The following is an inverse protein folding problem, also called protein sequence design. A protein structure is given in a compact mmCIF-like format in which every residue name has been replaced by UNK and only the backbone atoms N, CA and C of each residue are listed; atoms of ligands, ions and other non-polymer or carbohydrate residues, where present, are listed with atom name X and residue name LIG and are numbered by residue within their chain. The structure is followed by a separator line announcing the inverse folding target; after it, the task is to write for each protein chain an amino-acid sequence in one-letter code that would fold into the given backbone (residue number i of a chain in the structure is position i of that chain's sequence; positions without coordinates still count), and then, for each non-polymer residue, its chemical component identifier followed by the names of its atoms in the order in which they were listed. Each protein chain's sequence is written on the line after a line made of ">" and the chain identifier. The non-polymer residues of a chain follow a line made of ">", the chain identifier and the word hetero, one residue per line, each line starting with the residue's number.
data_IF_516746659162
#
_entry.id   IF_516746659162
#
_cell.length_a   1.000
_cell.length_b   1.000
_cell.length_c   1.000
_cell.angle_alpha   90.00
_cell.angle_beta   90.00
_cell.angle_gamma   90.00
#
_symmetry.space_group_name_H-M   'P 1'
#
loop_
_entity.id
_entity.type
_entity.pdbx_description
1 polymer ?
#
# COMPACT_ATOMS: atom_id res chain seq x y z
N UNK A 1 -5.89 14.02 2.51
CA UNK A 1 -6.00 12.98 1.54
C UNK A 1 -5.58 11.65 2.20
N UNK A 2 -6.30 10.41 1.48
CA UNK A 2 -6.12 9.25 1.98
C UNK A 2 -5.53 7.84 0.14
N UNK A 3 -4.84 7.64 0.55
CA UNK A 3 -4.35 6.82 -0.51
C UNK A 3 -4.53 5.37 0.01
N UNK A 4 -5.19 4.75 -0.86
CA UNK A 4 -5.77 3.29 0.18
C UNK A 4 -5.40 1.85 -1.00
N UNK A 5 -4.46 1.21 -0.54
CA UNK A 5 -4.11 0.04 -1.02
C UNK A 5 -5.21 -1.16 -0.95
N UNK A 6 -5.87 -1.18 -2.24
CA UNK A 6 -7.38 -1.53 -1.85
C UNK A 6 -7.17 -3.77 -1.67
N UNK A 7 -6.05 -3.60 -2.66
CA UNK A 7 -5.67 -5.34 -2.47
C UNK A 7 -5.04 -5.70 -1.22
N UNK A 8 -4.10 -5.06 -0.27
CA UNK A 8 -3.91 -5.29 1.26
C UNK A 8 -5.04 -5.22 1.81
N UNK A 9 -5.72 -3.92 1.98
CA UNK A 9 -7.00 -4.21 2.64
C UNK A 9 -8.10 -5.24 2.27
N UNK A 10 -8.41 -5.90 0.59
CA UNK A 10 -9.17 -6.76 0.74
C UNK A 10 -8.57 -7.97 1.57
N UNK A 11 -7.16 -8.29 1.26
CA UNK A 11 -6.79 -9.57 1.80
C UNK A 11 -6.95 -9.44 3.19
N UNK A 12 -6.82 -8.46 4.25
CA UNK A 12 -7.18 -7.92 5.71
C UNK A 12 -8.22 -8.50 5.84
N UNK A 13 -9.00 -7.79 5.03
CA UNK A 13 -10.81 -8.13 5.35
C UNK A 13 -11.44 -9.44 5.40
N UNK A 14 -10.39 -10.69 4.34
CA UNK A 14 -10.70 -11.80 4.23
C UNK A 14 -10.25 -12.49 5.10
N UNK A 15 -8.94 -12.33 5.56
CA UNK A 15 -7.99 -13.29 6.80
C UNK A 15 -8.64 -13.19 8.13
N UNK A 16 -8.96 -11.34 8.34
CA UNK A 16 -8.90 -11.55 9.56
C UNK A 16 -10.88 -11.30 9.63
N UNK A 17 -11.86 -11.63 8.84
CA UNK A 17 -12.98 -11.33 8.92
C UNK A 17 -13.85 -12.92 7.89
N UNK A 18 -13.72 -12.20 6.73
CA UNK A 18 -14.82 -13.07 5.77
C UNK A 18 -14.55 -14.34 5.93
N UNK A 19 -13.54 -15.03 5.91
CA UNK A 19 -13.03 -16.81 5.71
C UNK A 19 -13.44 -17.73 7.05
N UNK A 20 -13.77 -16.67 8.42
CA UNK A 20 -14.48 -17.27 9.37
C UNK A 20 -15.87 -17.41 9.46
N UNK A 21 -16.69 -17.05 8.45
CA UNK A 21 -18.17 -16.62 8.57
C UNK A 21 -18.72 -17.37 7.58
N UNK A 22 -20.17 -18.07 8.07
CA UNK A 22 -20.79 -18.63 7.50
C UNK A 22 -21.62 -18.18 6.36
N UNK A 23 -21.10 -17.18 6.29
CA UNK A 23 -22.12 -16.36 4.88
C UNK A 23 -21.81 -16.20 3.60
N UNK A 24 -22.37 -15.50 2.69
CA UNK A 24 -21.20 -15.32 1.13
C UNK A 24 -20.32 -14.79 1.63
N UNK A 25 -19.18 -15.33 1.41
CA UNK A 25 -17.27 -14.73 1.25
C UNK A 25 -17.29 -13.20 0.70
N UNK A 26 -18.19 -13.09 -0.39
CA UNK A 26 -18.01 -11.65 -0.93
C UNK A 26 -18.64 -10.79 -0.02
N UNK A 27 -19.32 -11.01 0.22
CA UNK A 27 -20.55 -10.19 1.02
C UNK A 27 -19.73 -9.53 2.32
N UNK A 28 -18.83 -10.68 3.10
CA UNK A 28 -18.16 -10.46 3.92
C UNK A 28 -17.49 -9.66 3.80
N UNK A 29 -16.10 -10.13 3.19
CA UNK A 29 -15.39 -9.43 2.30
C UNK A 29 -15.27 -7.76 2.25
N UNK A 30 -16.92 -7.75 1.68
CA UNK A 30 -16.94 -6.34 1.24
C UNK A 30 -17.12 -5.84 2.36
N UNK A 31 -18.10 -6.31 3.51
CA UNK A 31 -18.33 -5.46 4.88
C UNK A 31 -17.11 -5.19 5.70
N UNK A 32 -16.00 -6.50 5.92
CA UNK A 32 -14.64 -6.19 6.09
C UNK A 32 -14.01 -5.13 5.42
N UNK A 33 -13.87 -4.93 4.27
CA UNK A 33 -13.39 -3.84 3.47
C UNK A 33 -13.85 -2.75 3.54
N UNK A 34 -14.81 -2.17 3.92
CA UNK A 34 -15.34 -0.85 3.79
C UNK A 34 -15.26 -1.00 5.58
N UNK A 35 -15.26 -1.53 6.64
CA UNK A 35 -15.02 -1.23 7.79
C UNK A 35 -13.44 -0.74 8.20
N UNK A 36 -12.92 -1.76 7.59
CA UNK A 36 -11.43 -0.84 7.20
C UNK A 36 -11.36 0.41 6.83
N UNK A 37 -11.91 0.24 5.75
CA UNK A 37 -11.69 1.38 5.33
C UNK A 37 -12.16 2.99 6.22
N UNK A 38 -13.66 2.85 6.74
CA UNK A 38 -13.84 3.84 7.35
C UNK A 38 -13.21 3.90 8.92
N UNK A 39 -12.32 2.69 9.01
CA UNK A 39 -11.21 2.75 10.29
C UNK A 39 -10.08 3.88 9.73
N UNK A 40 -9.85 3.54 8.92
CA UNK A 40 -8.52 4.45 8.46
C UNK A 40 -8.52 5.73 8.10
N UNK A 41 -9.94 5.99 7.25
CA UNK A 41 -10.22 7.29 7.09
C UNK A 41 -10.44 8.41 8.58
N UNK A 42 -11.45 7.54 9.45
CA UNK A 42 -11.74 8.00 10.67
C UNK A 42 -10.10 8.81 11.09
N UNK A 43 -9.36 7.73 11.76
CA UNK A 43 -8.11 7.56 12.01
C UNK A 43 -6.94 9.48 11.40
N UNK A 44 -6.99 9.33 10.36
CA UNK A 44 -6.47 10.09 9.68
C UNK A 44 -7.42 11.73 8.99
N UNK A 45 -8.63 11.23 9.62
CA UNK A 45 -9.62 12.30 9.66
C UNK A 45 -9.48 12.43 7.63
N UNK A 46 -9.43 11.52 7.16
CA UNK A 46 -10.00 11.86 5.33
C UNK A 46 -10.88 12.93 5.05
N UNK A 47 -10.55 13.73 4.55
CA UNK A 47 -11.18 14.26 3.32
C UNK A 47 -11.38 14.13 1.88
N UNK A 48 -10.78 13.12 0.96
CA UNK A 48 -10.62 12.79 -0.16
C UNK A 48 -10.09 11.07 0.11
N UNK A 49 -10.06 10.39 -1.01
CA UNK A 49 -10.05 9.09 -0.73
C UNK A 49 -9.92 8.91 -2.41
N UNK A 50 -8.82 7.82 -2.40
CA UNK A 50 -7.95 7.07 -3.59
C UNK A 50 -8.18 5.77 -3.03
N UNK A 51 -8.36 4.94 -3.81
CA UNK A 51 -8.72 3.42 -3.39
C UNK A 51 -7.83 2.99 -5.02
N UNK A 52 -6.78 2.00 -4.54
CA UNK A 52 -6.09 1.55 -5.84
C UNK A 52 -6.29 -0.04 -5.39
N UNK A 53 -6.30 -0.89 -7.05
CA UNK A 53 -6.47 -2.27 -7.09
C UNK A 53 -5.45 -2.33 -8.04
N UNK A 54 -4.73 -3.59 -7.88
CA UNK A 54 -4.10 -4.66 -9.42
C UNK A 54 -4.83 -4.56 -10.02
N UNK A 55 -3.98 -4.64 -11.42
CA UNK A 55 -4.41 -5.30 -12.84
C UNK A 55 -5.13 -6.68 -12.86
N UNK A 56 -6.03 -7.18 -12.56
CA UNK A 56 -6.48 -8.54 -12.82
C UNK A 56 -6.10 -9.12 -14.38
N UNK A 57 -5.78 -8.15 -15.44
CA UNK A 57 -5.73 -8.47 -16.91
C UNK A 57 -3.94 -8.85 -17.23
N UNK A 58 -3.63 -8.11 -16.56
CA UNK A 58 -2.21 -8.04 -17.11
C UNK A 58 -0.88 -7.31 -16.17
N UNK A 59 0.35 -7.55 -15.88
CA UNK A 59 1.35 -6.64 -14.78
C UNK A 59 2.75 -7.13 -15.78
N UNK A 60 2.98 -5.54 -15.57
CA UNK A 60 4.01 -4.89 -16.50
C UNK A 60 5.46 -6.33 -15.28
N UNK A 61 5.33 -5.51 -13.74
CA UNK A 61 6.14 -6.64 -13.37
C UNK A 61 7.03 -8.02 -13.73
N UNK A 62 5.50 -8.44 -14.37
CA UNK A 62 5.30 -10.14 -14.91
C UNK A 62 6.19 -9.90 -16.05
N UNK A 63 5.37 -8.94 -17.15
CA UNK A 63 6.02 -8.75 -18.47
C UNK A 63 7.61 -8.97 -18.37
N UNK A 64 7.87 -7.79 -17.52
CA UNK A 64 9.56 -7.65 -17.14
C UNK A 64 10.17 -8.75 -16.52
N UNK A 65 9.76 -9.24 -15.84
CA UNK A 65 10.16 -10.48 -15.09
C UNK A 65 9.54 -11.73 -14.49
N UNK A 66 9.28 -12.39 -15.23
CA UNK A 66 8.09 -13.92 -15.24
C UNK A 66 8.40 -14.54 -14.02
N UNK A 67 9.40 -14.58 -13.15
CA UNK A 67 9.55 -15.10 -11.89
C UNK A 67 8.58 -13.98 -11.01
N UNK A 68 8.67 -12.75 -11.32
CA UNK A 68 8.42 -12.05 -10.13
C UNK A 68 6.76 -12.49 -9.87
N UNK A 69 6.58 -12.33 -8.25
CA UNK A 69 5.37 -13.28 -7.47
C UNK A 69 5.15 -14.68 -7.43
N UNK A 70 6.08 -15.45 -8.48
CA UNK A 70 5.79 -16.64 -8.62
C UNK A 70 6.22 -17.32 -7.40
N UNK A 71 5.31 -18.16 -7.23
CA UNK A 71 5.40 -19.42 -5.92
C UNK A 71 4.52 -18.55 -4.78
N UNK A 72 3.74 -17.57 -5.10
CA UNK A 72 3.30 -17.47 -4.00
C UNK A 72 1.71 -18.25 -4.27
N UNK A 73 1.05 -18.52 -2.33
CA UNK A 73 0.27 -19.98 -2.58
C UNK A 73 -1.15 -19.68 -3.36
N UNK A 74 -1.41 -20.63 -4.06
CA UNK A 74 -3.24 -20.18 -4.64
C UNK A 74 -4.33 -19.62 -3.69
N UNK A 75 -4.71 -18.67 -4.27
CA UNK A 75 -5.30 -17.89 -3.37
C UNK A 75 -6.71 -18.92 -3.04
N UNK A 76 -7.50 -18.71 -1.94
CA UNK A 76 -8.68 -19.44 -1.75
C UNK A 76 -9.78 -19.38 -2.96
N UNK A 77 -10.70 -19.58 -3.42
CA UNK A 77 -11.77 -19.27 -4.60
C UNK A 77 -12.52 -17.75 -4.42
N UNK A 78 -13.07 -17.81 -2.92
CA UNK A 78 -13.63 -16.98 -2.24
C UNK A 78 -13.04 -15.43 -2.27
N UNK A 79 -11.77 -15.42 -2.01
CA UNK A 79 -10.66 -14.56 -2.16
C UNK A 79 -10.58 -13.79 -3.48
N UNK A 80 -10.24 -14.84 -4.21
CA UNK A 80 -10.40 -14.07 -5.67
C UNK A 80 -11.63 -13.87 -6.17
N UNK A 81 -12.96 -14.16 -6.20
CA UNK A 81 -14.00 -13.47 -6.39
C UNK A 81 -13.78 -12.29 -5.22
N UNK A 82 -13.71 -12.08 -4.00
CA UNK A 82 -13.78 -10.99 -3.80
C UNK A 82 -12.83 -9.64 -4.14
N UNK A 83 -11.37 -10.12 -4.78
CA UNK A 83 -10.46 -9.55 -5.24
C UNK A 83 -10.97 -9.26 -6.76
N UNK A 84 -11.89 -9.61 -7.32
CA UNK A 84 -12.85 -9.36 -8.80
C UNK A 84 -13.98 -8.37 -8.13
N UNK A 85 -14.60 -8.91 -7.45
CA UNK A 85 -15.91 -7.75 -7.00
C UNK A 85 -15.51 -6.49 -6.64
N UNK A 86 -14.61 -6.32 -5.53
CA UNK A 86 -14.18 -5.14 -4.53
C UNK A 86 -14.17 -3.61 -5.69
N UNK A 87 -12.87 -4.02 -6.77
CA UNK A 87 -13.15 -2.63 -7.38
C UNK A 87 -14.75 -2.30 -8.13
N UNK A 88 -15.52 -3.47 -8.23
CA UNK A 88 -16.63 -3.40 -9.31
C UNK A 88 -17.57 -2.41 -8.74
N UNK A 89 -17.75 -3.37 -7.24
CA UNK A 89 -18.89 -2.76 -6.06
C UNK A 89 -18.55 -1.60 -5.94
N UNK A 90 -16.71 -0.94 -5.32
CA UNK A 90 -16.93 0.42 -5.21
C UNK A 90 -17.26 1.33 -6.25
N UNK A 91 -16.69 1.08 -7.67
CA UNK A 91 -17.05 2.12 -8.80
C UNK A 91 -18.55 1.84 -8.69
N UNK A 92 -19.59 1.28 -8.43
CA UNK A 92 -20.67 1.47 -8.93
C UNK A 92 -21.58 2.10 -8.03
N UNK A 93 -20.82 2.02 -6.60
CA UNK A 93 -21.64 2.60 -5.51
C UNK A 93 -21.13 4.36 -5.46
N UNK A 94 -20.81 4.80 -6.03
CA UNK A 94 -20.22 6.16 -6.15
C UNK A 94 -20.32 6.85 -4.85
N UNK A 95 -19.47 7.50 -4.14
CA UNK A 95 -19.26 8.27 -2.93
C UNK A 95 -19.54 6.90 -1.65
N UNK A 96 -19.47 5.65 -2.23
CA UNK A 96 -18.83 4.78 -0.55
C UNK A 96 -17.44 4.42 -0.53
N UNK A 97 -16.56 5.26 -1.58
CA UNK A 97 -15.16 5.17 -1.18
C UNK A 97 -14.53 6.09 -2.60
N UNK A 98 -14.32 7.24 -2.32
CA UNK A 98 -13.86 8.71 -2.90
C UNK A 98 -13.71 7.69 -4.69
N UNK A 99 -12.87 8.21 -5.07
CA UNK A 99 -12.12 7.86 -6.37
C UNK A 99 -11.39 6.46 -6.56
N UNK A 100 -12.13 5.44 -7.36
CA UNK A 100 -11.79 4.21 -7.32
C UNK A 100 -10.24 3.85 -8.55
N UNK A 101 -9.62 3.49 -8.80
CA UNK A 101 -8.50 3.30 -9.75
C UNK A 101 -8.09 1.70 -9.71
N UNK A 102 -7.98 1.20 -11.38
CA UNK A 102 -7.41 0.27 -11.58
C UNK A 102 -6.98 0.57 -13.06
N UNK A 103 -5.66 0.67 -12.84
CA UNK A 103 -4.81 0.85 -13.89
C UNK A 103 -4.17 -0.07 -14.76
N UNK A 104 -5.11 -0.01 -16.30
CA UNK A 104 -4.13 -1.31 -17.15
C UNK A 104 -2.48 -1.56 -17.00
N UNK A 105 -1.99 -2.81 -16.21
CA UNK A 105 -0.96 -3.06 -16.12
C UNK A 105 -0.23 -3.20 -14.66
N UNK A 106 -1.34 -2.07 -13.85
CA UNK A 106 -0.05 -1.39 -12.81
C UNK A 106 -0.67 -1.83 -11.38
N UNK A 107 -0.25 -1.83 -10.45
CA UNK A 107 -0.16 -2.82 -9.22
C UNK A 107 -1.09 -1.38 -7.94
N UNK A 108 -1.25 -1.83 -6.88
CA UNK A 108 -2.60 -0.87 -5.91
C UNK A 108 -1.03 -0.10 -5.40
N UNK A 109 0.00 -0.22 -5.44
CA UNK A 109 0.74 0.39 -4.97
C UNK A 109 1.04 1.55 -6.01
N UNK A 110 1.81 1.65 -6.72
CA UNK A 110 1.27 2.61 -8.10
C UNK A 110 0.12 3.79 -8.46
N UNK A 111 -0.97 2.91 -7.64
CA UNK A 111 -1.47 4.17 -7.60
C UNK A 111 -1.79 5.10 -6.16
N UNK A 112 -1.01 4.45 -5.37
CA UNK A 112 -1.21 4.69 -3.91
C UNK A 112 0.08 6.06 -4.02
N UNK A 113 1.62 5.81 -4.62
CA UNK A 113 2.40 6.29 -5.19
C UNK A 113 1.99 7.52 -6.65
N UNK A 114 1.42 7.22 -6.97
CA UNK A 114 0.77 8.50 -7.91
C UNK A 114 0.22 9.24 -7.02
N UNK A 115 -1.34 8.97 -6.43
CA UNK A 115 -2.12 9.73 -5.72
C UNK A 115 -1.13 10.76 -4.56
N UNK A 116 0.46 9.85 -3.69
CA UNK A 116 1.06 11.16 -2.92
C UNK A 116 1.38 11.92 -3.46
N UNK A 117 2.06 11.50 -4.83
CA UNK A 117 2.84 12.84 -5.54
C UNK A 117 1.51 14.10 -6.00
N UNK A 118 0.25 13.31 -6.57
CA UNK A 118 -0.54 14.40 -6.97
C UNK A 118 -1.01 15.24 -6.20
N UNK A 119 -1.16 14.59 -4.96
CA UNK A 119 -1.93 15.70 -3.66
C UNK A 119 -0.53 16.39 -2.76
N UNK A 120 0.80 15.83 -3.07
CA UNK A 120 1.75 16.69 -3.06
C UNK A 120 1.83 17.97 -3.75
N UNK A 121 1.43 17.93 -5.55
CA UNK A 121 1.64 18.85 -6.02
C UNK A 121 0.88 19.81 -5.79
N UNK A 122 -0.75 19.29 -5.10
CA UNK A 122 -1.93 20.05 -5.11
C UNK A 122 -1.64 20.75 -3.32
N UNK A 123 -0.09 20.47 -2.66
CA UNK A 123 0.08 21.01 -1.27
C UNK A 123 -0.99 20.76 -0.09
N UNK A 124 -1.13 19.09 -0.47
CA UNK A 124 -2.06 18.80 0.42
C UNK A 124 -1.05 17.45 0.93
N UNK A 125 -1.81 17.03 2.59
CA UNK A 125 -1.17 15.69 3.28
C UNK A 125 -1.51 15.03 2.79
N UNK A 126 -1.19 13.52 1.86
CA UNK A 126 -1.62 12.46 1.85
C UNK A 126 -1.13 11.27 3.08
N UNK A 127 -2.09 10.43 3.05
CA UNK A 127 -1.48 9.10 4.16
C UNK A 127 -1.52 7.89 3.35
N UNK A 128 -0.82 6.82 2.69
CA UNK A 128 -1.02 5.76 2.41
C UNK A 128 -1.23 4.75 3.40
N UNK A 129 -2.26 4.35 3.15
CA UNK A 129 -2.96 2.95 4.18
C UNK A 129 -2.78 1.41 3.35
N UNK A 130 -1.78 1.07 3.91
CA UNK A 130 -0.86 0.10 3.29
C UNK A 130 -0.58 -1.34 4.73
N UNK A 131 -0.49 -2.79 4.25
CA UNK A 131 0.69 -3.51 5.32
C UNK A 131 2.75 -3.74 4.33
N UNK A 132 2.11 -3.26 2.25
CA UNK A 132 3.40 -3.42 2.42
C UNK A 132 4.20 -2.44 2.78
N UNK A 133 5.86 -2.95 2.78
CA UNK A 133 6.87 -2.13 3.99
C UNK A 133 7.29 -1.02 2.41
N UNK A 134 6.97 -1.69 0.74
CA UNK A 134 7.38 -1.19 -0.14
C UNK A 134 6.98 0.01 0.02
N UNK A 135 5.93 0.73 -0.12
CA UNK A 135 5.10 2.17 0.39
C UNK A 135 6.21 2.74 1.16
N UNK A 136 7.19 2.53 2.24
CA UNK A 136 7.99 2.94 2.96
C UNK A 136 8.92 4.21 2.06
N UNK A 137 9.15 4.14 0.91
CA UNK A 137 10.29 4.73 -0.07
C UNK A 137 9.15 5.78 -0.03
N UNK A 138 8.16 5.58 -0.14
CA UNK A 138 7.04 7.19 -0.30
C UNK A 138 6.77 7.79 0.56
N UNK A 139 7.86 8.01 2.01
CA UNK A 139 7.35 8.48 2.96
C UNK A 139 7.94 10.13 2.60
N UNK A 140 7.16 11.53 2.29
CA UNK A 140 8.07 12.59 2.48
C UNK A 140 7.67 13.49 3.70
N UNK A 141 7.93 14.49 3.23
CA UNK A 141 7.61 15.87 4.22
C UNK A 141 6.04 16.00 4.50
N UNK A 142 5.27 15.38 3.56
CA UNK A 142 4.03 15.74 3.06
C UNK A 142 3.19 14.28 2.75
N UNK A 143 4.16 13.24 3.29
CA UNK A 143 3.34 11.80 2.97
C UNK A 143 3.95 11.01 3.89
N UNK A 144 2.83 10.20 4.65
CA UNK A 144 3.30 9.34 5.90
C UNK A 144 2.16 7.74 4.92
N UNK A 145 3.02 6.68 5.87
CA UNK A 145 2.41 5.15 5.86
C UNK A 145 1.93 4.60 6.95
N UNK A 146 0.18 4.72 7.05
CA UNK A 146 -0.60 3.86 7.93
C UNK A 146 -0.21 2.76 7.82
N UNK A 147 0.70 2.28 8.26
CA UNK A 147 1.03 0.76 8.28
C UNK A 147 -0.10 -0.14 9.33
N UNK A 148 -0.96 -1.26 8.51
CA UNK A 148 -1.76 -1.79 8.83
C UNK A 148 -0.64 -3.16 9.05
N UNK A 149 -0.83 -3.65 10.28
CA UNK A 149 -0.15 -4.78 10.55
C UNK A 149 -0.82 -5.93 11.06
N UNK A 150 -1.67 -6.45 12.07
CA UNK A 150 -2.65 -7.01 12.36
C UNK A 150 -4.22 -6.88 11.99
N UNK A 151 -4.75 -5.57 12.73
CA UNK A 151 -5.92 -5.15 12.47
C UNK A 151 -5.78 -3.20 12.52
N UNK A 152 -6.64 -2.85 12.99
CA UNK A 152 -6.71 -0.95 12.94
C UNK A 152 -6.08 -0.52 14.51
N UNK A 153 -6.18 -1.31 15.44
CA UNK A 153 -5.36 -0.61 16.70
C UNK A 153 -4.32 -1.24 16.95
N UNK A 154 -3.42 -1.81 15.74
CA UNK A 154 -2.02 -2.16 15.28
C UNK A 154 -1.65 -1.42 14.49
N UNK A 155 -2.41 -0.37 14.14
CA UNK A 155 -1.97 0.75 12.72
C UNK A 155 -1.01 1.53 13.27
N UNK A 156 0.14 1.64 12.81
CA UNK A 156 1.29 2.44 13.06
C UNK A 156 1.17 3.57 12.01
N UNK A 157 1.38 5.10 12.11
CA UNK A 157 1.28 5.85 11.46
C UNK A 157 3.34 6.21 11.33
N UNK A 158 3.66 5.74 10.55
CA UNK A 158 5.06 6.46 9.71
C UNK A 158 5.53 7.26 9.37
N UNK A 159 6.03 8.23 9.83
CA UNK A 159 7.48 9.00 8.64
C UNK A 159 8.61 8.62 8.95
N UNK A 160 9.28 9.70 8.20
CA UNK A 160 10.94 9.39 7.66
C UNK A 160 11.31 8.82 9.00
N UNK A 161 11.29 9.24 10.16
CA UNK A 161 12.01 8.76 11.66
C UNK A 161 11.67 7.61 11.64
N UNK A 162 10.42 7.20 11.45
CA UNK A 162 9.67 6.07 12.01
C UNK A 162 10.37 4.82 11.10
N UNK A 163 10.01 5.26 9.57
CA UNK A 163 10.94 4.29 8.73
C UNK A 163 12.38 3.85 8.99
N UNK A 164 13.16 4.87 9.54
CA UNK A 164 14.51 4.81 9.71
C UNK A 164 14.56 4.05 11.12
N UNK A 165 13.72 4.41 12.19
CA UNK A 165 13.87 3.32 13.22
C UNK A 165 13.70 1.86 13.07
N UNK A 166 12.59 1.51 11.87
CA UNK A 166 11.76 0.54 11.46
C UNK A 166 12.99 -0.26 10.78
N UNK A 167 13.80 0.27 10.02
CA UNK A 167 14.94 -0.18 8.38
C UNK A 167 15.68 -0.12 8.67
N UNK A 168 16.22 1.12 9.52
CA UNK A 168 17.79 1.55 9.36
C UNK A 168 18.31 2.36 8.55
N UNK A 169 17.21 2.62 7.71
CA UNK A 169 17.64 3.72 6.25
C UNK A 169 16.60 4.83 6.40
N UNK A 170 17.11 5.42 5.51
CA UNK A 170 15.86 6.88 5.20
C UNK A 170 14.69 6.16 3.86
N UNK A 171 13.49 6.95 3.80
CA UNK A 171 12.85 6.54 3.07
C UNK A 171 13.36 6.42 1.32
N UNK A 172 13.94 7.26 1.31
CA UNK A 172 14.33 7.35 -0.70
C UNK A 172 15.59 6.61 -0.42
N UNK A 173 16.34 6.17 0.56
CA UNK A 173 17.19 4.31 0.38
C UNK A 173 16.01 3.20 0.55
N UNK A 174 15.09 3.53 1.06
CA UNK A 174 13.89 2.12 1.06
C UNK A 174 14.35 1.23 -0.40
N UNK A 175 14.07 1.88 -1.21
CA UNK A 175 13.79 0.79 -2.49
C UNK A 175 15.15 0.12 -2.89
N UNK A 176 16.52 1.03 -2.82
CA UNK A 176 17.46 0.29 -2.47
C UNK A 176 18.31 -0.58 -1.58
N UNK A 177 17.69 -0.44 0.17
CA UNK A 177 17.11 -1.38 0.56
C UNK A 177 17.18 -2.85 0.45
N UNK A 178 15.86 -2.75 -0.03
CA UNK A 178 14.91 -3.53 -0.57
C UNK A 178 15.76 -4.36 -1.76
N UNK A 179 16.21 -3.67 -2.75
CA UNK A 179 16.41 -4.29 -4.08
C UNK A 179 18.34 -5.21 -3.52
N UNK A 180 18.77 -4.18 -2.51
CA UNK A 180 19.83 -5.29 -2.17
C UNK A 180 19.53 -6.54 -0.99
N UNK A 181 18.87 -6.54 -0.12
CA UNK A 181 18.49 -7.78 0.30
C UNK A 181 17.14 -8.72 -0.23
N UNK A 182 17.02 -8.52 -1.59
CA UNK A 182 15.75 -8.80 -1.77
C UNK A 182 14.66 -9.31 -0.98
N UNK A 183 13.25 -9.82 -2.04
CA UNK A 183 11.95 -9.93 -1.36
C UNK A 183 11.47 -11.62 -1.28
N UNK A 184 11.84 -12.34 -0.70
CA UNK A 184 11.15 -13.39 -0.74
C UNK A 184 9.75 -13.75 -1.34
N UNK A 185 8.91 -12.57 -0.39
CA UNK A 185 7.54 -12.74 -0.71
C UNK A 185 6.94 -12.52 -2.73
N UNK A 186 7.96 -11.73 -2.72
CA UNK A 186 8.07 -11.17 -4.46
C UNK A 186 8.75 -12.38 -5.32
N UNK A 187 9.64 -12.97 -5.14
CA UNK A 187 10.62 -14.51 -5.35
C UNK A 187 11.40 -13.35 -5.96
N UNK A 188 12.37 -12.32 -5.23
CA UNK A 188 13.06 -11.51 -5.77
C UNK A 188 14.36 -11.85 -4.85
N UNK A 189 15.28 -12.75 -5.52
CA UNK A 189 16.11 -12.73 -4.25
C UNK A 189 17.27 -11.62 -4.65
N UNK A 190 17.94 -11.16 -3.24
CA UNK A 190 18.84 -10.49 -2.94
C UNK A 190 20.49 -10.47 -3.45
N UNK A 191 21.01 -9.78 -3.76
CA UNK A 191 22.37 -9.93 -3.66
C UNK A 191 23.53 -10.56 -2.54
N UNK A 192 23.71 -11.48 -2.63
CA UNK A 192 24.77 -13.27 -2.10
C UNK A 192 25.44 -12.09 -1.05
N UNK A 193 25.37 -12.43 -0.03
CA UNK A 193 25.69 -11.83 1.41
C UNK A 193 25.64 -10.83 1.67
N UNK A 194 24.50 -10.04 1.21
CA UNK A 194 24.10 -8.14 1.27
C UNK A 194 22.70 -8.66 1.94
N UNK A 195 22.73 -9.28 3.07
CA UNK A 195 21.26 -9.14 4.17
C UNK A 195 21.02 -8.04 4.40
N UNK A 196 19.98 -7.37 5.55
CA UNK A 196 19.35 -6.73 6.13
C UNK A 196 20.53 -5.70 6.43
N UNK A 197 21.32 -6.32 7.55
CA UNK A 197 22.41 -5.42 8.38
C UNK A 197 23.64 -4.72 7.39
N UNK A 198 24.11 -5.69 6.50
CA UNK A 198 25.12 -5.11 5.44
C UNK A 198 24.62 -4.03 4.57
N UNK A 199 22.86 -4.26 4.00
CA UNK A 199 22.24 -3.41 3.36
C UNK A 199 22.28 -1.26 4.34
N UNK A 200 22.23 -1.84 5.37
CA UNK A 200 21.77 -0.54 6.39
C UNK A 200 23.58 0.01 6.21
N UNK A 201 24.69 -0.54 6.51
CA UNK A 201 25.75 -0.12 6.50
C UNK A 201 26.28 0.04 5.49
N UNK A 202 26.16 -0.22 4.08
CA UNK A 202 26.12 0.16 3.09
C UNK A 202 25.45 1.91 2.63
N UNK A 203 24.26 1.59 3.35
CA UNK A 203 23.45 2.96 2.31
C UNK A 203 23.39 4.24 3.68
N UNK A 204 23.94 3.52 5.12
CA UNK A 204 24.89 4.82 5.99
C UNK A 204 25.57 5.40 5.61
N UNK A 205 26.66 4.65 4.54
CA UNK A 205 28.05 5.19 4.08
C UNK A 205 27.76 5.77 2.58
N UNK A 206 26.40 5.19 1.67
CA UNK A 206 26.18 5.86 0.47
C UNK A 206 24.58 6.15 0.68
N UNK A 207 24.93 7.48 -0.10
CA UNK A 207 23.02 7.61 -0.86
C UNK A 207 22.41 6.86 -1.65
N UNK A 208 23.27 5.88 -1.85
CA UNK A 208 22.45 5.00 -2.98
C UNK A 208 23.26 3.84 -3.70
N UNK A 209 22.98 3.17 -4.14
CA UNK A 209 23.54 1.91 -4.44
C UNK A 209 24.27 2.06 -5.62
N UNK A 210 24.31 3.05 -6.90
CA UNK A 210 24.82 3.96 -7.81
C UNK A 210 25.76 4.46 -6.90
N UNK A 211 25.86 5.20 -6.31
CA UNK A 211 26.77 6.33 -5.46
C UNK A 211 27.96 4.93 -4.94
N UNK A 212 27.56 3.99 -4.54
CA UNK A 212 28.49 2.93 -3.49
C UNK A 212 29.22 2.43 -5.06
N UNK A 213 28.77 1.65 -5.89
CA UNK A 213 29.59 0.82 -6.76
C UNK A 213 30.43 2.22 -7.60
N UNK A 214 30.61 3.97 -7.31
CA UNK A 214 31.21 4.28 -8.11
C UNK A 214 32.06 4.63 -7.41
N UNK A 215 32.32 4.47 -6.13
CA UNK A 215 33.54 4.45 -5.69
C UNK A 215 33.99 2.79 -4.83
N UNK A 216 34.21 2.28 -5.65
CA UNK A 216 34.85 0.78 -5.48
C UNK A 216 35.90 0.37 -4.16
N UNK A 217 36.39 1.60 -3.88
CA UNK A 217 37.57 1.52 -2.79
C UNK A 217 36.51 1.99 -1.69
N UNK A 218 36.01 2.36 -1.30
CA UNK A 218 35.25 2.83 -0.32
C UNK A 218 34.15 1.77 -0.27
N UNK A 219 33.24 1.55 -0.96
CA UNK A 219 32.18 0.15 -1.22
C UNK A 219 33.36 -0.84 -0.44
N UNK A 220 34.58 -1.39 -0.70
CA UNK A 220 34.89 -2.49 -0.20
C UNK A 220 35.33 -2.52 0.83
N UNK A 221 35.56 -1.04 1.97
CA UNK A 221 36.12 -0.61 3.26
C UNK A 221 34.67 -1.30 3.73
N UNK A 222 33.61 -0.53 3.29
CA UNK A 222 32.34 -0.44 4.34
C UNK A 222 32.07 -1.59 4.33
N UNK A 223 31.43 -2.45 3.27
CA UNK A 223 31.24 -4.14 3.27
C UNK A 223 32.21 -5.13 2.83
N UNK A 224 33.16 -4.67 2.78
CA UNK A 224 33.91 -6.02 2.77
C UNK A 224 34.24 -6.33 1.41
N UNK A 225 35.70 -6.59 0.76
CA UNK A 225 36.18 -6.86 -0.98
C UNK A 225 35.46 -8.18 -1.03
N UNK A 226 34.79 -9.18 -0.56
CA UNK A 226 34.15 -9.69 -1.75
C UNK A 226 32.71 -9.62 -2.07
N UNK A 227 32.01 -9.04 -1.14
CA UNK A 227 30.56 -8.15 -1.05
C UNK A 227 30.44 -6.82 -1.94
N UNK A 228 31.45 -6.21 -2.17
CA UNK A 228 31.42 -5.42 -2.96
C UNK A 228 32.07 -5.64 -4.19
N UNK A 229 33.00 -6.47 -4.50
CA UNK A 229 33.23 -7.06 -5.87
C UNK A 229 32.29 -7.56 -6.38
N UNK A 230 31.12 -8.52 -5.77
CA UNK A 230 29.90 -9.18 -5.94
C UNK A 230 28.61 -8.14 -6.61
N UNK A 231 28.69 -7.27 -5.52
CA UNK A 231 27.34 -6.19 -6.10
C UNK A 231 28.08 -5.37 -7.30
N UNK A 232 29.41 -4.91 -7.60
CA UNK A 232 30.15 -4.01 -8.86
C UNK A 232 29.93 -4.91 -9.40
N UNK A 233 30.15 -6.03 -9.46
CA UNK A 233 29.98 -7.12 -10.65
C UNK A 233 28.75 -7.22 -11.57
N UNK A 234 27.71 -7.32 -10.36
CA UNK A 234 26.12 -7.37 -10.71
C UNK A 234 25.74 -6.05 -11.00
N UNK A 235 26.30 -4.73 -10.22
CA UNK A 235 25.84 -3.90 -10.91
C UNK A 235 26.32 -3.46 -12.43
N UNK A 236 27.71 -4.11 -13.20
CA UNK A 236 27.44 -3.44 -14.14
C UNK A 236 27.03 -4.88 -15.16
N UNK A 237 27.26 -6.08 -14.96
CA UNK A 237 26.35 -7.01 -15.74
C UNK A 237 25.04 -6.59 -16.55
N UNK A 238 24.98 -6.43 -17.98
CA UNK A 238 23.54 -6.40 -18.59
C UNK A 238 22.14 -7.28 -17.92
N UNK A 239 22.55 -8.10 -17.48
CA UNK A 239 21.91 -9.01 -16.70
C UNK A 239 22.12 -8.79 -14.84
N UNK A 240 21.92 -7.66 -14.63
CA UNK A 240 22.63 -7.21 -13.26
C UNK A 240 20.79 -7.64 -12.22
N UNK A 241 20.97 -8.19 -11.94
CA UNK A 241 20.10 -8.40 -10.25
C UNK A 241 19.64 -7.57 -9.48
N UNK A 242 20.91 -6.74 -9.00
CA UNK A 242 20.46 -5.23 -8.23
C UNK A 242 19.48 -4.55 -9.25
N UNK A 243 19.85 -3.80 -10.45
CA UNK A 243 19.09 -2.90 -11.05
C UNK A 243 17.50 -3.68 -11.52
N UNK A 244 17.74 -4.82 -11.55
CA UNK A 244 16.37 -5.39 -11.84
C UNK A 244 14.75 -5.18 -10.45
N UNK A 245 15.89 -5.73 -9.95
CA UNK A 245 14.94 -5.65 -8.21
C UNK A 245 14.76 -3.81 -7.99
N UNK A 246 15.75 -3.08 -8.32
CA UNK A 246 15.94 -1.74 -8.09
C UNK A 246 14.08 -1.26 -9.50
N UNK A 247 14.50 -1.41 -9.97
CA UNK A 247 13.26 -1.14 -11.09
C UNK A 247 11.70 -1.76 -11.06
N UNK A 248 11.95 -3.42 -10.59
CA UNK A 248 10.33 -4.12 -10.05
C UNK A 248 10.01 -3.20 -8.68
N UNK A 249 11.21 -3.19 -7.77
CA UNK A 249 10.56 -2.68 -6.19
C UNK A 249 10.52 -1.02 -6.07
N UNK A 250 10.31 -0.38 -7.76
CA UNK A 250 10.26 1.28 -7.61
C UNK A 250 8.21 1.05 -7.93
N UNK A 251 8.20 1.81 -7.17
CA UNK A 251 6.61 2.38 -7.17
C UNK A 251 6.63 3.44 -7.87
N UNK A 252 5.55 3.72 -9.44
CA UNK A 252 5.29 4.78 -9.57
C UNK A 252 4.51 5.48 -9.36
N UNK A 253 4.73 6.59 -9.67
CA UNK A 253 4.40 8.01 -9.35
C UNK A 253 3.07 8.79 -10.38
N UNK A 254 3.17 8.72 -11.29
CA UNK A 254 2.71 8.77 -12.81
C UNK A 254 1.53 9.15 -13.08
N UNK A 255 0.59 7.77 -12.74
CA UNK A 255 -0.35 7.35 -13.05
C UNK A 255 -1.76 8.68 -12.36
N UNK A 256 -2.17 9.07 -13.30
CA UNK A 256 -3.14 10.14 -13.78
C UNK A 256 -4.55 10.44 -12.49
N UNK A 257 -4.28 10.88 -11.38
CA UNK A 257 -5.21 10.90 -10.15
C UNK A 257 -5.89 12.17 -10.55
N UNK A 258 -7.35 11.93 -10.26
CA UNK A 258 -8.34 12.99 -10.16
C UNK A 258 -8.39 12.92 -8.99
N UNK A 259 -8.49 14.25 -8.60
CA UNK A 259 -8.06 14.48 -7.62
C UNK A 259 -9.24 15.38 -6.71
N UNK A 260 -10.55 15.64 -7.86
CA UNK A 260 -11.92 16.12 -7.54
C UNK A 260 -12.78 14.88 -7.18
N UNK A 261 -12.84 14.20 -8.50
CA UNK A 261 -12.65 12.67 -7.97
C UNK A 261 -12.97 12.14 -6.70
N UNK A 262 -11.47 12.38 -6.34
CA UNK A 262 -11.28 11.17 -4.61
C UNK A 262 -12.19 12.31 -3.58
N UNK A 263 -13.07 13.28 -3.47
CA UNK A 263 -13.59 13.99 -2.40
C UNK A 263 -15.12 13.18 -2.81
N UNK A 264 -15.37 12.19 -1.60
CA UNK A 264 -16.72 11.93 -1.17
C UNK A 264 -17.78 13.11 -1.31
N UNK A 265 -18.62 13.03 -2.64
CA UNK A 265 -19.89 13.97 -2.64
C UNK A 265 -21.56 12.72 -2.91
N UNK A 266 -21.44 11.89 -2.41
CA UNK A 266 -22.62 11.03 -2.36
C UNK A 266 -23.40 11.36 -1.43
N UNK A 267 -24.94 12.01 -2.14
CA UNK A 267 -26.08 12.09 -0.76
C UNK A 267 -26.20 10.99 0.11
N UNK A 268 -26.02 11.42 1.02
CA UNK A 268 -26.45 10.22 2.29
C UNK A 268 -27.72 9.36 1.95
N UNK A 269 -28.58 9.69 1.05
CA UNK A 269 -29.71 8.72 0.83
C UNK A 269 -29.09 7.39 0.15
N UNK A 270 -28.68 7.49 -0.97
CA UNK A 270 -28.00 7.23 -2.03
C UNK A 270 -27.18 5.95 -1.13
N UNK A 271 -26.02 6.45 -0.48
CA UNK A 271 -24.79 5.57 0.63
C UNK A 271 -25.56 5.03 0.98
N UNK A 272 -27.05 4.87 2.11
CA UNK A 272 -27.52 3.88 2.85
C UNK A 272 -28.57 3.10 1.88
N UNK A 273 -28.82 3.14 0.90
CA UNK A 273 -29.50 2.28 -0.20
C UNK A 273 -28.66 1.51 -0.80
N UNK A 274 -27.57 1.95 -1.12
CA UNK A 274 -26.19 1.34 -2.15
C UNK A 274 -26.01 0.24 -0.75
N UNK A 275 -25.68 0.37 0.72
CA UNK A 275 -25.56 -0.42 1.47
C UNK A 275 -26.27 -1.11 1.69
N UNK A 276 -27.98 -0.94 2.15
CA UNK A 276 -29.02 -1.69 2.27
C UNK A 276 -29.20 -2.99 0.94
N UNK A 277 -29.23 -2.54 -0.14
CA UNK A 277 -29.61 -3.63 -1.18
C UNK A 277 -27.96 -4.56 -1.19
N UNK A 278 -26.81 -4.04 -0.61
CA UNK A 278 -25.26 -4.72 -0.19
C UNK A 278 -25.63 -5.82 0.77
N UNK A 279 -26.62 -5.83 2.11
CA UNK A 279 -26.84 -6.71 2.82
C UNK A 279 -25.88 -5.79 3.86
N UNK A 280 -24.84 -4.96 3.98
CA UNK A 280 -24.25 -4.31 4.07
C UNK A 280 -24.58 -3.34 5.41
N UNK A 281 -25.98 -2.85 5.50
CA UNK A 281 -26.78 -1.81 6.32
C UNK A 281 -26.10 -1.79 7.77
N UNK A 282 -25.43 -2.54 8.13
CA UNK A 282 -25.23 -2.50 9.66
C UNK A 282 -23.61 -1.28 9.82
N UNK A 283 -23.23 -0.81 8.61
CA UNK A 283 -22.39 0.06 8.39
C UNK A 283 -22.58 1.51 8.14
N UNK A 284 -23.88 1.82 7.47
CA UNK A 284 -24.53 2.91 7.29
C UNK A 284 -24.33 4.14 8.08
N UNK A 285 -24.10 3.94 9.68
CA UNK A 285 -24.51 5.09 10.03
C UNK A 285 -22.87 5.55 10.46
N UNK A 286 -21.68 4.29 10.24
CA UNK A 286 -20.34 4.42 9.83
C UNK A 286 -20.08 5.23 8.84
N UNK A 287 -20.06 4.74 7.83
CA UNK A 287 -19.83 5.10 6.48
C UNK A 287 -20.83 6.73 5.95
N UNK A 288 -21.60 6.91 6.80
CA UNK A 288 -22.01 8.22 6.49
C UNK A 288 -21.43 9.34 7.83
N UNK A 289 -20.83 9.07 8.66
CA UNK A 289 -19.74 9.76 9.59
C UNK A 289 -18.76 10.36 8.97
N UNK A 290 -18.42 9.12 8.24
CA UNK A 290 -16.68 9.21 7.70
C UNK A 290 -17.13 9.44 6.36
N UNK A 291 -17.40 9.79 5.62
CA UNK A 291 -17.93 9.90 3.85
C UNK A 291 -18.95 10.70 3.84
N UNK A 292 -19.54 10.74 4.12
CA UNK A 292 -20.95 11.53 4.27
C UNK A 292 -20.87 13.06 4.74
N UNK A 293 -19.91 13.89 5.67
CA UNK A 293 -19.66 14.86 6.75
C UNK A 293 -19.10 15.32 5.84
N UNK A 294 -18.52 16.40 5.19
CA UNK A 294 -17.58 17.43 5.02
C UNK A 294 -17.48 18.44 5.99
N UNK A 295 -17.60 18.44 7.71
CA UNK A 295 -17.47 18.49 8.47
C UNK A 295 -16.59 18.62 9.28
N UNK A 296 -15.51 19.01 9.49
CA UNK A 296 -14.59 18.88 11.00
C UNK A 296 -15.17 18.49 12.64
N UNK A 297 -16.64 19.31 12.58
CA UNK A 297 -16.89 19.61 14.10
C UNK A 297 -17.20 18.19 14.53
N UNK A 298 -18.04 17.43 13.44
CA UNK A 298 -18.54 16.14 14.40
C UNK A 298 -18.00 14.88 14.29
N UNK A 299 -16.98 15.03 13.67
CA UNK A 299 -15.83 13.86 14.36
C UNK A 299 -15.74 13.78 15.79
N UNK A 300 -15.06 14.95 16.24
CA UNK A 300 -14.95 15.44 17.54
C UNK A 300 -15.99 14.44 18.47
N UNK A 301 -17.43 14.63 18.03
CA UNK A 301 -18.36 14.08 18.52
C UNK A 301 -19.32 12.84 18.54
N UNK A 302 -18.55 11.95 17.66
CA UNK A 302 -18.71 10.65 17.12
C UNK A 302 -18.10 9.78 18.02
N UNK A 303 -18.60 8.85 19.00
CA UNK A 303 -17.71 7.93 19.93
C UNK A 303 -16.68 7.16 19.35
N UNK A 304 -15.49 7.46 19.49
CA UNK A 304 -14.33 6.68 19.17
C UNK A 304 -14.39 5.17 18.93
N UNK A 305 -13.65 5.05 17.96
CA UNK A 305 -14.18 3.25 17.56
C UNK A 305 -13.82 2.15 18.36
N UNK A 306 -14.67 1.40 18.95
CA UNK A 306 -14.56 0.59 19.69
C UNK A 306 -14.35 -0.86 18.69
N UNK A 307 -13.78 -1.97 19.77
CA UNK A 307 -13.52 -3.33 18.81
C UNK A 307 -14.99 -3.60 18.37
N UNK A 308 -16.27 -3.35 19.65
CA UNK A 308 -17.67 -4.04 19.57
C UNK A 308 -18.27 -3.23 18.04
N UNK A 309 -17.85 -2.16 17.27
CA UNK A 309 -18.22 -1.35 16.13
C UNK A 309 -17.06 -2.11 14.80
N UNK A 310 -16.12 -3.38 15.19
CA UNK A 310 -15.29 -3.91 14.19
C UNK A 310 -15.86 -5.26 14.10
N UNK A 311 -15.74 -5.67 13.04
CA UNK A 311 -16.06 -6.79 12.31
C UNK A 311 -15.08 -7.74 12.99
N UNK A 312 -14.03 -7.86 14.12
CA UNK A 312 -13.20 -8.29 14.94
C UNK A 312 -12.78 -8.36 15.91
N UNK A 313 -13.60 -7.71 16.93
CA UNK A 313 -14.51 -7.70 18.41
C UNK A 313 -14.80 -9.35 18.71
#
# INVERSE_FOLDING_TARGET
>A
MLAVDGNSLTHRAWWGYAERRNTDPVTAGLYGLLALMAGVADIVRADRVVIGFDCRQRSVRKEAFAPYKAGRSEKPEGLDRLLDAAPEFLAANDGLAGHVVVHPGWEADDVCGSTAKAAANAGMNCVIATSDKDAFGLVTPTTRVLRMKSGLHAAELLDAEGIKRTTGVAPDQYTDYAALRGDKSDNLNGVPGIGKKTAVTLLAAFPSIEQAVADPIRCRSVIGRKRADDLIDDWESSDSLTRRNQRLMTIRDDIPIDLDAARPTADPYTVEQSLRDAGLGKLVSRLLLVFAQPQPTLLDQAPPLTDADAPWA
#
